data_IF_312148419150
#
_entry.id   IF_312148419150
#
_cell.length_a   1.000
_cell.length_b   1.000
_cell.length_c   1.000
_cell.angle_alpha   90.00
_cell.angle_beta   90.00
_cell.angle_gamma   90.00
#
_symmetry.space_group_name_H-M   'P 1'
#
loop_
_entity.id
_entity.type
_entity.pdbx_description
1 polymer ?
#
# COMPACT_ATOMS: atom_id res chain seq x y z
N UNK A 1 1.63 11.99 6.92
CA UNK A 1 0.57 11.15 6.42
C UNK A 1 1.24 10.31 5.37
N UNK A 2 1.53 8.94 5.14
CA UNK A 2 2.56 8.48 3.84
C UNK A 2 1.02 7.63 3.54
N UNK A 3 0.69 7.54 2.13
CA UNK A 3 -0.52 6.80 1.18
C UNK A 3 0.92 6.37 0.43
N UNK A 4 -0.22 5.09 -0.10
CA UNK A 4 0.14 3.88 -1.15
C UNK A 4 -0.90 4.12 -1.83
N UNK A 5 -0.84 4.41 -3.56
CA UNK A 5 -1.44 4.48 -4.44
C UNK A 5 -1.12 4.07 -5.37
N UNK A 6 -2.36 3.28 -6.04
CA UNK A 6 -1.85 2.12 -7.50
C UNK A 6 -2.76 2.94 -8.61
N UNK A 7 -2.27 2.88 -9.78
CA UNK A 7 -3.62 3.27 -10.91
C UNK A 7 -3.60 2.02 -11.85
N UNK A 8 -4.88 1.82 -12.10
CA UNK A 8 -4.92 0.57 -13.32
C UNK A 8 -5.87 0.92 -14.18
N UNK A 9 -5.76 0.90 -15.33
CA UNK A 9 -6.76 1.56 -16.36
C UNK A 9 -7.46 -0.39 -17.03
N UNK A 10 -8.14 -0.74 -17.38
CA UNK A 10 -9.17 -1.66 -17.81
C UNK A 10 -9.66 -1.28 -19.47
N UNK A 11 -10.24 -2.07 -19.58
CA UNK A 11 -10.96 -1.89 -20.66
C UNK A 11 -12.45 -1.97 -20.44
N UNK A 12 -13.37 -1.15 -20.33
CA UNK A 12 -14.57 -1.21 -20.14
C UNK A 12 -15.56 -1.92 -20.33
N UNK A 13 -15.71 -2.47 -21.14
CA UNK A 13 -16.34 -3.65 -22.08
C UNK A 13 -17.35 -4.14 -21.31
N UNK A 14 -16.35 -5.17 -20.23
CA UNK A 14 -16.90 -6.18 -19.27
C UNK A 14 -17.94 -5.62 -18.48
N UNK A 15 -17.75 -4.18 -17.93
CA UNK A 15 -18.45 -3.53 -17.12
C UNK A 15 -19.15 -2.37 -17.17
N UNK A 16 -19.32 -2.61 -18.69
CA UNK A 16 -20.24 -1.19 -19.12
C UNK A 16 -21.94 -1.52 -18.76
N UNK A 17 -22.55 -0.78 -18.29
CA UNK A 17 -24.13 -1.16 -18.03
C UNK A 17 -24.76 0.68 -18.56
N UNK A 18 -25.85 0.77 -19.16
CA UNK A 18 -26.71 2.01 -19.58
C UNK A 18 -25.59 3.21 -19.97
N UNK A 19 -24.14 2.82 -20.68
CA UNK A 19 -23.44 3.61 -21.01
C UNK A 19 -22.55 4.39 -20.53
N UNK A 20 -22.52 4.18 -19.30
CA UNK A 20 -21.50 3.86 -17.96
C UNK A 20 -20.82 3.18 -17.62
N UNK A 21 -19.98 2.82 -16.45
CA UNK A 21 -19.59 1.98 -15.91
C UNK A 21 -20.46 1.13 -14.12
N UNK A 22 -20.88 -0.29 -14.41
CA UNK A 22 -21.30 -0.37 -13.76
C UNK A 22 -20.67 -0.42 -11.93
N UNK A 23 -20.94 0.38 -11.50
CA UNK A 23 -20.16 0.51 -9.87
C UNK A 23 -20.93 -0.18 -9.28
N UNK A 24 -21.57 -0.47 -8.97
CA UNK A 24 -22.26 -1.43 -7.85
C UNK A 24 -21.84 -2.72 -8.32
N UNK A 25 -21.32 -3.34 -9.55
CA UNK A 25 -20.90 -4.70 -9.63
C UNK A 25 -19.40 -4.73 -9.21
N UNK A 26 -18.72 -3.17 -9.24
CA UNK A 26 -17.33 -3.19 -8.68
C UNK A 26 -17.47 -3.24 -7.23
N UNK A 27 -18.37 -2.26 -6.44
CA UNK A 27 -18.88 -2.35 -5.12
C UNK A 27 -19.28 -3.78 -4.32
N UNK A 28 -19.97 -4.69 -5.01
CA UNK A 28 -20.25 -6.47 -4.91
C UNK A 28 -18.91 -6.98 -4.77
N UNK A 29 -18.29 -7.03 -5.89
CA UNK A 29 -16.60 -8.01 -5.94
C UNK A 29 -15.88 -7.34 -4.94
N UNK A 30 -16.20 -6.02 -4.40
CA UNK A 30 -14.82 -5.60 -3.24
C UNK A 30 -15.58 -6.09 -2.01
N UNK A 31 -17.26 -6.17 -1.64
CA UNK A 31 -17.70 -6.84 -0.55
C UNK A 31 -17.69 -8.10 -0.75
N UNK A 32 -17.67 -8.66 -1.83
CA UNK A 32 -17.36 -10.40 -1.60
C UNK A 32 -16.32 -10.99 -0.84
N UNK A 33 -15.10 -10.23 -0.91
CA UNK A 33 -13.79 -10.26 -0.81
C UNK A 33 -13.58 -10.06 0.80
N UNK A 34 -13.82 -8.61 1.29
CA UNK A 34 -13.81 -7.93 2.26
C UNK A 34 -13.58 -8.86 3.56
N UNK A 35 -14.14 -9.76 3.79
CA UNK A 35 -14.45 -10.71 5.15
C UNK A 35 -12.90 -11.00 4.93
N UNK A 36 -12.22 -11.59 3.63
CA UNK A 36 -10.84 -12.07 3.75
C UNK A 36 -9.65 -11.28 4.33
N UNK A 37 -10.11 -10.44 4.56
CA UNK A 37 -8.89 -8.65 4.89
C UNK A 37 -9.88 -8.01 5.51
N UNK A 38 -9.96 -8.09 7.04
CA UNK A 38 -10.61 -7.42 8.20
C UNK A 38 -10.40 -6.61 8.28
N UNK A 39 -9.15 -5.84 8.40
CA UNK A 39 -8.74 -4.62 8.25
C UNK A 39 -9.18 -3.64 7.37
N UNK A 40 -9.54 -3.71 6.19
CA UNK A 40 -9.99 -3.07 5.40
C UNK A 40 -11.75 -2.54 6.14
N UNK A 41 -11.66 -3.11 7.03
CA UNK A 41 -13.44 -2.87 8.07
C UNK A 41 -13.00 -1.93 8.85
N UNK A 42 -11.87 -2.01 9.55
CA UNK A 42 -11.47 -1.74 10.91
C UNK A 42 -10.97 -0.11 10.57
N UNK A 43 -11.41 0.44 11.82
CA UNK A 43 -10.46 1.96 11.86
C UNK A 43 -9.85 2.32 13.44
N UNK A 44 -8.72 3.59 13.44
CA UNK A 44 -8.17 3.67 14.73
C UNK A 44 -9.11 4.14 15.68
N UNK A 45 -8.62 3.52 16.87
CA UNK A 45 -9.47 4.13 18.12
C UNK A 45 -7.84 4.03 18.64
N UNK A 46 -7.89 5.11 19.95
CA UNK A 46 -6.78 5.45 20.65
C UNK A 46 -6.93 5.94 22.37
N UNK A 47 -5.91 4.84 22.62
CA UNK A 47 -5.47 4.33 23.58
C UNK A 47 -5.28 5.93 24.72
N UNK A 48 -6.25 6.34 25.53
CA UNK A 48 -6.81 6.95 26.45
C UNK A 48 -4.85 7.56 27.30
N UNK A 49 -4.84 8.73 27.72
CA UNK A 49 -3.41 8.82 28.20
C UNK A 49 -2.03 8.43 27.21
N UNK A 50 -2.23 7.59 26.37
CA UNK A 50 -0.93 7.23 25.72
C UNK A 50 -1.35 7.35 24.49
N UNK A 51 -2.08 8.49 23.91
CA UNK A 51 -2.22 8.38 22.09
C UNK A 51 -1.85 7.35 21.36
N UNK A 52 -1.61 6.29 21.98
CA UNK A 52 -1.21 5.13 21.08
C UNK A 52 -2.87 4.56 20.18
N UNK A 53 -2.50 4.42 18.82
CA UNK A 53 -3.65 3.78 17.71
C UNK A 53 -3.88 2.23 18.19
N UNK A 54 -4.97 2.08 17.97
CA UNK A 54 -5.28 0.30 18.13
C UNK A 54 -6.62 0.50 16.86
N UNK A 55 -6.23 -0.95 16.65
CA UNK A 55 -7.25 -0.96 15.44
C UNK A 55 -9.44 -1.99 15.95
N UNK A 56 -9.86 -1.03 15.88
CA UNK A 56 -11.22 -1.39 16.25
C UNK A 56 -12.01 -1.35 15.06
N UNK A 57 -13.14 -2.52 14.61
CA UNK A 57 -14.28 -2.59 13.78
C UNK A 57 -14.92 -1.08 13.68
N UNK A 58 -15.39 -1.00 12.28
CA UNK A 58 -15.86 0.48 12.14
C UNK A 58 -17.69 -0.46 12.24
N UNK A 59 -18.13 -0.25 12.58
CA UNK A 59 -19.86 -0.55 13.07
C UNK A 59 -20.70 -0.16 12.37
N UNK A 60 -20.08 1.22 11.52
CA UNK A 60 -20.70 1.97 10.01
C UNK A 60 -19.99 2.22 9.10
N UNK A 61 -19.38 0.88 9.06
CA UNK A 61 -18.64 0.78 7.29
C UNK A 61 -19.90 0.89 6.46
N UNK A 62 -19.38 1.85 5.59
CA UNK A 62 -19.74 2.00 4.21
C UNK A 62 -19.02 1.78 2.99
N UNK A 63 -19.65 0.91 2.04
CA UNK A 63 -18.23 0.68 0.98
C UNK A 63 -18.86 1.69 -0.01
N UNK A 64 -19.85 2.20 -0.18
CA UNK A 64 -19.74 3.85 -0.97
C UNK A 64 -18.73 4.88 -0.44
N UNK A 65 -18.69 5.29 0.57
CA UNK A 65 -17.42 5.92 0.96
C UNK A 65 -16.69 5.56 0.45
N UNK A 66 -16.32 4.32 1.01
CA UNK A 66 -14.45 3.74 -0.15
C UNK A 66 -14.36 3.68 -1.75
N UNK A 67 -15.67 3.29 -2.34
CA UNK A 67 -15.02 3.04 -3.62
C UNK A 67 -16.35 4.06 -3.97
N UNK A 68 -15.55 4.97 -4.29
CA UNK A 68 -16.02 6.41 -5.36
C UNK A 68 -16.30 6.52 -6.97
N UNK A 69 -16.69 7.15 -7.37
CA UNK A 69 -17.05 7.21 -9.20
C UNK A 69 -17.33 8.62 -9.66
N UNK A 70 -16.55 8.66 -10.51
CA UNK A 70 -16.18 10.22 -11.12
C UNK A 70 -16.00 9.94 -12.32
N UNK A 71 -16.40 10.80 -13.27
CA UNK A 71 -16.34 10.67 -14.90
C UNK A 71 -14.86 11.87 -15.20
N UNK A 72 -14.29 11.48 -15.93
CA UNK A 72 -13.19 12.63 -16.79
C UNK A 72 -14.08 13.56 -17.74
N UNK A 73 -13.36 14.70 -17.80
CA UNK A 73 -14.01 15.10 -19.05
C UNK A 73 -13.98 15.34 -19.91
N UNK A 74 -14.35 15.10 -21.37
CA UNK A 74 -14.12 15.01 -22.90
C UNK A 74 -12.85 16.02 -23.07
N UNK A 75 -12.26 15.02 -23.56
CA UNK A 75 -12.12 13.86 -24.32
C UNK A 75 -11.57 12.83 -23.68
N UNK A 76 -11.51 12.67 -21.85
CA UNK A 76 -11.05 11.75 -21.20
C UNK A 76 -9.40 11.18 -21.43
N UNK A 77 -8.67 12.23 -21.46
CA UNK A 77 -6.90 12.19 -21.87
C UNK A 77 -6.04 11.66 -20.87
N UNK A 78 -5.48 10.58 -20.99
CA UNK A 78 -4.46 10.34 -19.77
C UNK A 78 -3.72 11.62 -19.05
N UNK A 79 -3.79 12.95 -19.57
CA UNK A 79 -3.39 13.68 -18.80
C UNK A 79 -4.34 14.46 -17.95
N UNK A 80 -5.87 14.00 -18.05
CA UNK A 80 -6.96 14.88 -17.12
C UNK A 80 -7.05 13.57 -16.07
N UNK A 81 -6.53 12.12 -16.71
CA UNK A 81 -6.90 10.97 -15.33
C UNK A 81 -5.51 11.46 -14.23
N UNK A 82 -4.36 11.69 -15.11
CA UNK A 82 -3.24 12.46 -14.27
C UNK A 82 -3.61 13.33 -13.23
N UNK A 83 -4.18 14.27 -13.75
CA UNK A 83 -5.04 15.52 -13.11
C UNK A 83 -5.98 15.06 -11.77
N UNK A 84 -6.82 13.68 -11.87
CA UNK A 84 -7.86 13.64 -10.99
C UNK A 84 -6.80 12.95 -9.57
N UNK A 85 -5.83 12.03 -10.81
CA UNK A 85 -4.81 10.95 -9.43
C UNK A 85 -4.17 11.87 -8.70
N UNK A 86 -3.31 12.89 -8.98
CA UNK A 86 -3.26 13.64 -8.49
C UNK A 86 -3.62 14.50 -7.20
N UNK A 87 -5.21 15.17 -7.47
CA UNK A 87 -5.97 15.71 -6.66
C UNK A 87 -6.31 14.64 -5.09
N UNK A 88 -6.45 13.30 -6.42
CA UNK A 88 -6.91 12.43 -5.14
C UNK A 88 -5.49 12.17 -3.80
N UNK A 89 -4.71 11.89 -4.41
CA UNK A 89 -3.32 12.00 -3.75
C UNK A 89 -2.84 12.78 -2.87
N UNK A 90 -3.65 14.49 -3.22
CA UNK A 90 -3.46 15.90 -2.42
C UNK A 90 -3.88 15.28 -1.13
N UNK A 91 -5.56 15.04 -0.62
CA UNK A 91 -5.86 14.84 0.47
C UNK A 91 -5.20 13.93 1.68
N UNK A 92 -5.93 14.16 2.66
CA UNK A 92 -5.56 12.95 3.29
C UNK A 92 -6.88 12.13 3.49
N UNK A 93 -6.11 10.50 3.81
CA UNK A 93 -7.73 9.79 4.45
C UNK A 93 -8.34 10.17 5.95
N UNK A 94 -9.40 10.01 5.84
CA UNK A 94 -10.49 10.23 6.83
C UNK A 94 -9.80 8.87 7.84
N UNK A 95 -9.54 9.61 9.30
CA UNK A 95 -8.40 9.13 10.53
C UNK A 95 -9.55 8.05 11.54
N UNK A 96 -10.85 8.45 11.19
CA UNK A 96 -12.12 7.94 12.02
C UNK A 96 -12.67 7.14 11.09
N UNK A 97 -12.15 6.21 10.09
CA UNK A 97 -13.03 5.53 9.17
C UNK A 97 -11.31 4.54 8.65
N UNK A 98 -11.86 3.31 8.08
CA UNK A 98 -10.93 2.47 7.63
C UNK A 98 -10.01 3.38 6.79
N UNK A 99 -8.78 3.36 6.62
CA UNK A 99 -7.50 4.20 6.29
C UNK A 99 -7.23 3.65 4.29
N UNK A 100 -8.56 4.21 3.56
CA UNK A 100 -8.45 3.60 2.34
C UNK A 100 -9.64 3.96 1.13
N UNK A 101 -9.45 4.11 -0.09
CA UNK A 101 -10.21 4.37 -0.76
C UNK A 101 -9.88 4.16 -2.40
N UNK A 102 -10.82 4.09 -3.05
CA UNK A 102 -10.58 3.40 -4.56
C UNK A 102 -11.68 4.47 -5.03
N UNK A 103 -11.11 5.17 -5.95
CA UNK A 103 -11.88 6.22 -7.47
C UNK A 103 -12.04 5.39 -8.24
N UNK A 104 -13.45 4.97 -8.78
CA UNK A 104 -13.48 4.49 -10.08
C UNK A 104 -13.34 5.36 -11.20
N UNK A 105 -12.80 5.54 -12.46
CA UNK A 105 -12.77 6.97 -12.86
C UNK A 105 -13.04 6.30 -14.28
N UNK A 106 -13.92 6.46 -14.87
CA UNK A 106 -14.54 6.67 -16.41
C UNK A 106 -14.59 7.65 -17.45
N UNK A 107 -14.95 7.32 -18.21
CA UNK A 107 -14.67 8.32 -19.53
C UNK A 107 -13.58 8.44 -20.13
N UNK A 108 -12.71 7.32 -19.73
CA UNK A 108 -10.93 7.13 -20.61
C UNK A 108 -10.95 6.95 -21.90
N UNK A 109 -10.55 7.63 -23.10
CA UNK A 109 -10.21 6.96 -24.43
C UNK A 109 -9.40 5.74 -24.58
N UNK A 110 -10.32 5.42 -25.23
CA UNK A 110 -10.10 3.90 -25.90
C UNK A 110 -11.30 3.11 -25.75
N UNK A 111 -12.66 3.38 -24.89
CA UNK A 111 -13.31 2.42 -24.21
C UNK A 111 -12.73 2.17 -23.11
N UNK A 112 -11.96 3.00 -22.04
CA UNK A 112 -11.28 2.03 -20.99
C UNK A 112 -11.95 2.82 -19.68
N UNK A 113 -11.26 2.18 -18.37
CA UNK A 113 -11.38 3.54 -17.45
C UNK A 113 -10.62 2.90 -16.89
N UNK A 114 -10.41 3.60 -15.83
CA UNK A 114 -9.28 3.26 -14.39
C UNK A 114 -9.92 3.54 -13.07
N UNK A 115 -9.31 2.70 -12.07
CA UNK A 115 -9.35 2.71 -10.83
C UNK A 115 -7.88 3.43 -9.83
N UNK A 116 -8.06 3.94 -9.30
CA UNK A 116 -7.08 4.79 -8.12
C UNK A 116 -7.44 4.28 -6.62
N UNK A 117 -6.31 3.69 -6.73
CA UNK A 117 -6.50 3.03 -4.77
C UNK A 117 -5.59 3.62 -3.75
N UNK A 118 -5.96 4.17 -3.57
CA UNK A 118 -5.19 4.86 -2.20
C UNK A 118 -5.44 4.18 -0.85
N UNK A 119 -4.45 3.81 -0.42
CA UNK A 119 -4.01 3.24 0.76
C UNK A 119 -3.36 3.77 2.16
N UNK A 120 -3.70 3.96 3.32
CA UNK A 120 -2.78 4.47 4.30
C UNK A 120 -1.18 3.24 4.59
N UNK A 121 -0.21 3.64 4.38
CA UNK A 121 0.71 2.82 4.59
C UNK A 121 0.62 1.64 5.68
N UNK A 122 0.11 2.51 6.80
CA UNK A 122 0.34 1.16 8.02
C UNK A 122 -1.08 0.20 7.52
N UNK A 123 -1.62 0.21 7.07
CA UNK A 123 -2.54 -0.68 6.50
C UNK A 123 -1.36 -1.78 5.22
N UNK A 124 -1.13 -1.62 4.41
CA UNK A 124 -0.61 -2.33 3.81
C UNK A 124 1.19 -2.71 4.43
N UNK A 125 0.90 -3.92 4.90
CA UNK A 125 2.72 -4.41 4.75
C UNK A 125 2.61 -4.92 3.39
N UNK A 126 4.28 -5.04 2.59
CA UNK A 126 3.86 -5.15 0.65
C UNK A 126 3.02 -6.49 0.64
N UNK A 127 3.16 -7.57 1.12
CA UNK A 127 2.07 -9.12 0.93
C UNK A 127 1.08 -8.67 1.16
N UNK A 128 0.09 -8.03 1.95
CA UNK A 128 -1.45 -7.59 2.33
C UNK A 128 -1.91 -6.89 0.56
N UNK A 129 -1.17 -6.27 0.22
CA UNK A 129 -1.82 -5.73 -0.48
C UNK A 129 -1.97 -6.10 -2.29
N UNK A 130 -0.98 -6.94 -2.44
CA UNK A 130 -1.22 -7.95 -3.46
C UNK A 130 -1.89 -8.95 -2.84
N UNK A 131 -2.25 -9.75 -1.87
CA UNK A 131 -2.98 -10.67 -2.11
C UNK A 131 -4.72 -10.06 -1.81
N UNK A 132 -4.49 -8.97 -1.69
CA UNK A 132 -5.87 -8.03 -1.49
C UNK A 132 -6.53 -8.43 -3.15
N UNK A 133 -5.24 -7.39 -4.19
CA UNK A 133 -5.27 -7.34 -5.17
C UNK A 133 -5.59 -8.44 -6.66
N UNK A 134 -5.53 -9.84 -5.60
CA UNK A 134 -5.26 -11.41 -6.13
C UNK A 134 -6.35 -11.95 -6.44
N UNK A 135 -7.05 -11.16 -5.37
CA UNK A 135 -8.43 -12.02 -4.89
C UNK A 135 -9.50 -11.13 -5.33
N UNK A 136 -9.49 -9.89 -5.77
CA UNK A 136 -10.27 -9.14 -6.26
C UNK A 136 -10.04 -9.18 -8.29
N UNK A 137 -8.89 -9.86 -9.06
CA UNK A 137 -8.76 -10.46 -10.12
C UNK A 137 -8.82 -11.28 -10.39
N UNK A 138 -10.05 -11.61 -10.61
CA UNK A 138 -10.20 -12.81 -11.38
C UNK A 138 -9.73 -13.17 -12.47
N UNK A 139 -9.03 -14.39 -13.01
CA UNK A 139 -8.82 -14.76 -14.63
C UNK A 139 -9.80 -14.47 -15.47
N UNK A 140 -11.16 -14.76 -15.16
CA UNK A 140 -12.38 -14.60 -16.02
C UNK A 140 -12.77 -12.91 -15.96
N UNK A 141 -13.34 -12.10 -16.93
CA UNK A 141 -14.03 -11.02 -16.74
C UNK A 141 -15.29 -11.37 -16.63
N UNK A 142 -15.90 -12.78 -16.35
CA UNK A 142 -17.55 -13.41 -16.69
C UNK A 142 -17.61 -13.80 -15.01
N UNK A 143 -16.94 -14.09 -14.24
CA UNK A 143 -16.64 -14.84 -12.42
C UNK A 143 -17.78 -13.76 -11.61
N UNK A 144 -18.98 -14.35 -11.92
CA UNK A 144 -19.51 -12.97 -10.61
C UNK A 144 -19.04 -13.73 -9.55
N UNK A 145 -19.00 -12.37 -8.52
CA UNK A 145 -18.61 -12.46 -7.35
C UNK A 145 -19.91 -13.39 -6.51
N UNK A 146 -19.19 -14.03 -5.54
CA UNK A 146 -20.11 -14.63 -4.77
C UNK A 146 -20.78 -13.62 -3.45
N UNK A 147 -21.79 -14.12 -3.35
CA UNK A 147 -22.61 -13.37 -1.71
C UNK A 147 -21.51 -12.80 -0.83
N UNK A 148 -21.38 -12.09 -0.32
CA UNK A 148 -20.54 -11.32 1.14
C UNK A 148 -21.50 -11.90 2.31
N UNK A 149 -20.24 -13.11 3.44
CA UNK A 149 -21.25 -13.30 4.12
C UNK A 149 -21.60 -11.94 5.46
N UNK A 150 -22.35 -11.99 6.35
CA UNK A 150 -22.63 -10.91 7.08
C UNK A 150 -21.86 -10.04 7.79
N UNK A 151 -21.66 -9.31 7.69
CA UNK A 151 -21.00 -8.54 8.98
C UNK A 151 -21.18 -8.18 10.15
N UNK A 152 -20.90 -8.50 10.92
CA UNK A 152 -20.98 -8.26 12.62
C UNK A 152 -19.72 -7.66 13.31
N UNK A 153 -19.92 -6.76 13.49
CA UNK A 153 -18.45 -5.81 14.16
C UNK A 153 -18.96 -6.28 15.39
N UNK A 154 -17.59 -6.31 15.80
CA UNK A 154 -17.82 -6.03 17.32
C UNK A 154 -17.55 -4.56 17.76
N UNK A 155 -18.27 -4.80 19.24
CA UNK A 155 -18.21 -3.56 19.91
C UNK A 155 -17.25 -2.75 20.10
N UNK A 156 -17.14 -1.43 20.18
CA UNK A 156 -16.37 -0.76 19.92
C UNK A 156 -15.66 -0.60 21.69
N UNK A 157 -14.11 -0.94 22.16
CA UNK A 157 -14.03 -1.26 23.51
C UNK A 157 -14.09 0.50 23.96
N UNK A 158 -14.45 0.70 25.21
CA UNK A 158 -14.69 1.89 26.25
C UNK A 158 -12.91 2.54 26.02
N UNK A 159 -12.83 3.80 26.11
CA UNK A 159 -11.45 3.79 26.69
C UNK A 159 -10.57 3.68 28.04
N UNK A 160 -11.37 3.12 28.97
CA UNK A 160 -11.45 2.66 30.13
C UNK A 160 -10.96 0.95 30.00
N UNK A 161 -11.74 0.18 29.41
CA UNK A 161 -11.23 -1.15 28.63
C UNK A 161 -9.68 -1.18 27.98
N UNK A 162 -10.06 -0.14 27.04
CA UNK A 162 -8.51 -0.24 26.06
C UNK A 162 -7.43 0.16 27.11
N UNK A 163 -7.70 1.42 28.43
CA UNK A 163 -6.71 1.57 29.31
C UNK A 163 -6.47 0.31 30.13
N UNK A 164 -7.48 -0.43 30.95
CA UNK A 164 -7.31 -1.68 31.07
C UNK A 164 -6.57 -2.76 30.75
N UNK A 165 -7.09 -3.30 29.51
CA UNK A 165 -6.01 -3.98 28.56
C UNK A 165 -4.70 -3.84 28.47
N UNK A 166 -4.49 -2.37 28.13
CA UNK A 166 -3.23 -1.66 27.69
C UNK A 166 -2.34 -2.13 29.32
N UNK A 167 -2.63 -1.82 30.02
CA UNK A 167 -2.05 -1.83 31.62
C UNK A 167 -1.65 -3.35 31.51
N UNK A 168 -2.80 -4.28 31.53
CA UNK A 168 -2.74 -6.03 31.58
C UNK A 168 -1.77 -6.38 30.66
N UNK A 169 -1.55 -5.93 29.23
CA UNK A 169 -0.51 -6.25 28.67
C UNK A 169 0.94 -5.71 29.33
N UNK A 170 1.01 -4.87 29.74
CA UNK A 170 2.61 -4.42 30.10
C UNK A 170 2.49 -5.53 31.57
N UNK A 171 1.77 -5.77 32.63
CA UNK A 171 2.05 -6.41 33.35
C UNK A 171 2.77 -7.73 33.14
N UNK A 172 2.10 -8.41 31.81
CA UNK A 172 2.29 -9.44 31.27
C UNK A 172 3.30 -10.11 30.13
N UNK A 173 3.61 -8.77 29.50
CA UNK A 173 4.88 -8.69 29.04
C UNK A 173 6.01 -9.36 29.16
N UNK A 174 6.75 -9.12 30.48
CA UNK A 174 8.27 -9.42 31.09
C UNK A 174 7.58 -10.92 30.80
N UNK A 175 6.58 -11.36 31.51
CA UNK A 175 6.15 -13.00 32.23
C UNK A 175 6.22 -13.86 30.53
N UNK A 176 5.41 -13.14 29.63
CA UNK A 176 5.29 -13.48 28.14
C UNK A 176 7.06 -13.92 27.68
N UNK A 177 7.81 -12.55 27.97
CA UNK A 177 9.02 -12.69 27.20
C UNK A 177 10.31 -13.49 27.70
N UNK A 178 9.80 -13.96 29.27
CA UNK A 178 10.83 -14.73 30.01
C UNK A 178 10.23 -16.64 29.56
N UNK A 179 8.84 -16.49 29.11
CA UNK A 179 8.31 -17.51 28.75
C UNK A 179 8.80 -18.21 27.06
N UNK A 180 8.82 -16.63 26.38
CA UNK A 180 9.78 -17.24 25.01
C UNK A 180 11.13 -17.24 25.23
N UNK A 181 11.54 -16.98 26.04
CA UNK A 181 13.32 -17.20 26.52
C UNK A 181 13.28 -18.56 26.72
N UNK A 182 12.38 -19.03 27.49
CA UNK A 182 12.23 -20.78 28.09
C UNK A 182 12.15 -21.56 27.02
N UNK A 183 11.15 -21.31 25.85
CA UNK A 183 11.05 -21.98 24.88
C UNK A 183 11.86 -21.91 23.85
N UNK A 184 12.46 -20.64 23.99
CA UNK A 184 13.67 -20.70 23.00
C UNK A 184 14.88 -21.06 23.29
N UNK A 185 15.31 -21.52 24.65
CA UNK A 185 16.49 -22.16 25.12
C UNK A 185 16.07 -23.97 25.01
N UNK A 186 15.01 -24.13 24.59
CA UNK A 186 14.59 -25.51 24.24
C UNK A 186 14.64 -26.16 22.81
N UNK A 187 15.24 -24.81 21.96
CA UNK A 187 15.20 -25.14 20.44
C UNK A 187 16.19 -25.14 20.18
N UNK A 188 17.35 -24.82 21.03
CA UNK A 188 18.76 -23.64 21.09
C UNK A 188 19.74 -24.91 20.05
N UNK A 189 19.73 -25.95 19.44
CA UNK A 189 20.67 -26.69 19.10
C UNK A 189 20.77 -26.69 17.65
N UNK A 190 19.69 -25.99 17.42
CA UNK A 190 19.70 -25.46 15.13
C UNK A 190 19.75 -24.10 15.20
N UNK A 191 19.46 -22.97 16.48
CA UNK A 191 19.59 -21.66 16.06
C UNK A 191 20.74 -21.18 16.35
N UNK A 192 21.99 -21.49 16.36
CA UNK A 192 23.43 -20.41 16.30
C UNK A 192 23.88 -19.98 15.38
N UNK A 193 23.59 -21.05 13.88
CA UNK A 193 23.34 -20.19 12.38
C UNK A 193 22.86 -19.11 12.38
N UNK A 194 21.29 -19.20 12.55
CA UNK A 194 19.80 -18.15 12.26
C UNK A 194 20.05 -16.89 13.41
N UNK A 195 20.39 -16.89 14.63
CA UNK A 195 20.64 -16.21 15.32
C UNK A 195 21.87 -15.26 14.92
N UNK A 196 22.62 -15.59 14.04
CA UNK A 196 24.08 -14.92 13.88
C UNK A 196 23.36 -14.22 12.08
N UNK A 197 22.75 -14.64 11.95
CA UNK A 197 22.09 -14.54 10.50
C UNK A 197 21.21 -12.93 11.30
N UNK A 198 20.77 -13.35 11.76
CA UNK A 198 19.80 -12.01 12.52
C UNK A 198 20.13 -10.87 13.28
N UNK A 199 21.63 -11.12 14.11
CA UNK A 199 22.39 -10.31 14.51
C UNK A 199 23.03 -9.38 13.76
N UNK A 200 23.31 -10.08 12.29
CA UNK A 200 24.03 -9.24 11.40
C UNK A 200 23.10 -8.63 10.67
N UNK A 201 22.13 -9.00 10.54
CA UNK A 201 21.17 -8.22 9.66
C UNK A 201 20.50 -7.03 10.56
N UNK A 202 20.98 -7.45 11.94
CA UNK A 202 19.98 -6.00 13.25
C UNK A 202 20.97 -5.08 13.11
N UNK A 203 22.71 -5.52 13.10
CA UNK A 203 23.63 -4.39 12.64
C UNK A 203 23.75 -3.89 11.68
N UNK A 204 23.42 -4.57 10.73
CA UNK A 204 23.56 -3.89 9.38
C UNK A 204 22.13 -2.80 9.00
N UNK A 205 21.08 -3.18 10.11
CA UNK A 205 20.18 -2.14 9.66
C UNK A 205 20.21 -0.96 10.80
N UNK A 206 21.10 -1.35 12.16
CA UNK A 206 21.41 -0.05 12.64
C UNK A 206 22.96 0.44 12.39
N UNK A 207 23.69 -0.27 11.43
CA UNK A 207 24.15 0.60 10.38
C UNK A 207 24.18 1.80 9.37
N UNK A 208 22.98 0.99 8.80
CA UNK A 208 22.11 1.98 7.76
C UNK A 208 21.53 3.28 9.24
N UNK A 209 21.12 3.00 9.64
CA UNK A 209 20.05 3.67 10.67
C UNK A 209 21.43 5.16 11.16
N UNK A 210 22.52 4.56 11.73
CA UNK A 210 23.36 5.84 11.76
C UNK A 210 24.16 6.59 11.32
N UNK A 211 24.18 5.95 9.64
CA UNK A 211 24.88 6.33 8.60
C UNK A 211 24.15 7.70 7.89
N UNK A 212 24.83 8.65 7.58
CA UNK A 212 24.38 9.96 6.99
C UNK A 212 24.02 10.26 5.60
N UNK A 213 22.93 10.39 5.27
CA UNK A 213 22.27 10.29 3.90
C UNK A 213 22.40 11.81 3.37
N UNK A 214 22.93 11.92 2.01
CA UNK A 214 24.18 12.85 1.51
C UNK A 214 21.89 13.90 1.25
N UNK A 215 22.39 14.80 1.56
CA UNK A 215 21.25 16.34 1.27
C UNK A 215 21.37 15.75 0.08
N UNK A 216 20.00 15.96 -0.63
CA UNK A 216 19.73 16.44 -1.93
C UNK A 216 18.71 16.78 -2.16
N UNK A 217 17.81 17.41 -3.36
CA UNK A 217 16.87 18.16 -3.46
C UNK A 217 15.48 17.67 -3.37
N UNK A 218 15.58 16.40 -2.84
CA UNK A 218 14.37 15.70 -3.07
C UNK A 218 14.17 15.30 -1.72
N UNK A 219 15.10 15.63 -0.43
CA UNK A 219 14.80 15.66 0.69
C UNK A 219 13.72 17.52 1.60
N UNK A 220 13.90 17.80 0.38
CA UNK A 220 13.26 19.46 1.08
C UNK A 220 11.72 19.04 1.69
N UNK A 221 11.54 20.20 1.75
CA UNK A 221 10.15 20.14 2.67
C UNK A 221 9.43 19.74 1.72
N UNK A 222 7.82 18.76 2.10
CA UNK A 222 6.89 18.60 0.81
C UNK A 222 5.58 19.72 0.82
N UNK A 223 5.56 20.41 0.33
CA UNK A 223 3.88 20.71 0.04
C UNK A 223 3.05 20.15 -0.17
N UNK A 224 1.65 20.53 -0.22
CA UNK A 224 0.30 19.61 -0.31
C UNK A 224 0.10 19.29 -1.47
N UNK A 225 0.82 20.25 -2.65
CA UNK A 225 0.32 19.08 -4.43
C UNK A 225 1.02 18.41 -4.10
N UNK A 226 0.34 17.66 -5.28
CA UNK A 226 1.16 16.67 -5.41
C UNK A 226 1.48 16.28 -6.95
N UNK A 227 2.00 16.29 -7.62
CA UNK A 227 2.40 15.52 -9.33
C UNK A 227 2.40 14.17 -9.22
N UNK A 228 1.78 13.47 -10.34
CA UNK A 228 2.18 12.10 -10.91
C UNK A 228 2.32 12.27 -12.30
N UNK A 229 3.27 11.03 -12.79
CA UNK A 229 3.69 11.04 -13.99
C UNK A 229 4.09 9.69 -14.49
N UNK A 230 3.64 8.65 -15.14
CA UNK A 230 4.20 7.92 -15.43
C UNK A 230 4.42 7.40 -16.86
N UNK A 231 5.71 6.05 -17.30
CA UNK A 231 5.99 5.67 -18.58
C UNK A 231 5.31 4.58 -18.61
N UNK A 232 4.97 3.97 -20.16
CA UNK A 232 4.93 2.79 -20.57
C UNK A 232 5.53 2.19 -21.00
N UNK A 233 6.26 0.87 -20.57
CA UNK A 233 7.22 -0.03 -21.09
C UNK A 233 6.75 -1.13 -21.31
N UNK A 234 6.51 -2.06 -22.10
CA UNK A 234 6.90 -3.59 -22.71
C UNK A 234 7.30 -4.49 -21.62
N UNK A 235 6.32 -5.45 -21.38
CA UNK A 235 7.41 -6.22 -20.44
C UNK A 235 8.15 -7.06 -21.04
N UNK A 236 7.64 -7.60 -22.08
CA UNK A 236 8.51 -8.60 -23.32
C UNK A 236 9.69 -7.29 -23.41
N UNK A 237 10.37 -6.36 -23.90
CA UNK A 237 11.09 -5.93 -23.56
C UNK A 237 11.87 -5.65 -22.47
N UNK A 238 11.65 -5.50 -21.58
CA UNK A 238 11.94 -5.37 -20.06
C UNK A 238 12.76 -7.21 -19.12
N UNK A 239 11.82 -7.86 -20.10
CA UNK A 239 12.57 -9.53 -19.99
C UNK A 239 13.38 -9.66 -20.83
N UNK A 240 14.05 -9.50 -22.19
CA UNK A 240 15.13 -9.19 -22.63
C UNK A 240 16.05 -8.78 -22.35
N UNK A 241 15.89 -7.90 -21.65
CA UNK A 241 17.11 -6.90 -21.33
C UNK A 241 17.26 -7.59 -19.74
N UNK A 242 16.52 -7.52 -19.27
CA UNK A 242 16.91 -8.69 -17.81
C UNK A 242 17.48 -9.95 -18.21
N UNK A 243 17.36 -10.66 -19.31
CA UNK A 243 18.00 -12.10 -19.72
C UNK A 243 19.41 -11.71 -20.16
N UNK A 244 19.50 -10.80 -20.82
CA UNK A 244 20.72 -9.73 -21.68
C UNK A 244 21.64 -9.77 -20.77
N UNK A 245 21.38 -9.33 -19.60
CA UNK A 245 22.33 -8.94 -18.34
C UNK A 245 22.27 -9.72 -17.23
N UNK A 246 21.67 -11.01 -17.24
CA UNK A 246 21.94 -11.90 -16.18
C UNK A 246 21.11 -11.76 -15.13
N UNK A 247 20.13 -10.81 -14.54
CA UNK A 247 19.48 -9.64 -13.78
C UNK A 247 18.22 -9.90 -13.68
N UNK A 248 17.18 -9.52 -12.60
CA UNK A 248 16.14 -9.57 -12.41
C UNK A 248 15.25 -8.71 -12.92
N UNK A 249 13.55 -8.96 -12.83
CA UNK A 249 13.30 -7.68 -13.90
C UNK A 249 12.99 -6.07 -12.55
N UNK A 250 13.30 -6.77 -11.31
CA UNK A 250 13.38 -5.77 -10.48
C UNK A 250 14.45 -5.01 -10.70
N UNK A 251 15.47 -5.36 -10.46
CA UNK A 251 17.34 -4.53 -11.13
C UNK A 251 17.13 -4.15 -12.36
N UNK A 252 16.32 -4.56 -13.34
CA UNK A 252 16.36 -3.50 -14.24
C UNK A 252 15.35 -2.59 -14.09
N UNK A 253 14.12 -2.35 -13.07
CA UNK A 253 13.50 -1.25 -13.11
C UNK A 253 14.49 -0.19 -11.40
N UNK A 254 15.11 -0.80 -11.24
CA UNK A 254 15.55 0.04 -10.17
C UNK A 254 16.97 0.50 -11.03
N UNK A 255 17.37 -0.05 -12.28
CA UNK A 255 18.36 0.61 -13.33
C UNK A 255 17.50 2.02 -13.66
N UNK A 256 16.50 1.64 -14.14
CA UNK A 256 15.85 3.27 -14.85
C UNK A 256 15.77 4.31 -13.48
N UNK A 257 15.06 3.48 -12.71
CA UNK A 257 15.13 4.70 -11.46
C UNK A 257 16.37 5.53 -11.00
N UNK A 258 17.07 4.49 -10.74
CA UNK A 258 19.03 4.85 -10.53
C UNK A 258 19.27 6.50 -11.45
N UNK A 259 19.14 5.87 -12.82
CA UNK A 259 19.05 7.05 -14.37
C UNK A 259 18.28 8.01 -14.31
N UNK A 260 16.99 7.92 -13.82
CA UNK A 260 16.33 9.00 -13.78
C UNK A 260 16.30 10.47 -12.45
N UNK A 261 16.79 9.68 -11.71
CA UNK A 261 17.22 10.32 -10.06
C UNK A 261 18.48 10.84 -10.53
N UNK A 262 19.60 10.12 -11.23
CA UNK A 262 20.69 10.74 -11.63
C UNK A 262 20.40 11.73 -12.81
N UNK A 263 19.52 11.89 -13.81
CA UNK A 263 19.06 12.88 -14.39
C UNK A 263 18.71 14.27 -13.46
N UNK A 264 17.96 14.03 -12.92
CA UNK A 264 17.48 15.01 -11.96
C UNK A 264 18.27 15.58 -11.23
N UNK A 265 18.89 14.93 -10.27
CA UNK A 265 19.93 15.35 -10.00
C UNK A 265 20.83 16.64 -11.05
N UNK A 266 21.75 15.97 -12.19
CA UNK A 266 21.82 16.68 -13.13
C UNK A 266 21.35 18.14 -13.65
N UNK A 267 19.72 18.06 -13.83
CA UNK A 267 19.12 19.07 -14.34
C UNK A 267 18.73 20.12 -13.46
N UNK A 268 19.03 19.46 -11.60
CA UNK A 268 19.05 20.67 -10.65
C UNK A 268 20.88 21.57 -10.45
N UNK A 269 21.57 20.83 -11.25
CA UNK A 269 23.18 21.51 -11.23
C UNK A 269 23.75 20.51 -9.77
N UNK A 270 23.19 19.27 -9.66
CA UNK A 270 24.30 18.91 -8.25
C UNK A 270 24.63 17.63 -9.20
N UNK A 271 26.07 17.19 -8.79
CA UNK A 271 26.79 16.46 -9.16
C UNK A 271 26.44 14.67 -8.60
N UNK A 272 25.56 13.93 -9.31
CA UNK A 272 25.18 12.78 -8.64
C UNK A 272 26.84 11.66 -7.80
N UNK A 273 27.61 12.18 -8.33
CA UNK A 273 29.09 11.36 -8.05
C UNK A 273 29.43 10.87 -6.78
N UNK A 274 29.25 11.87 -5.79
CA UNK A 274 29.43 11.62 -4.36
C UNK A 274 27.97 11.65 -3.48
N UNK A 275 26.84 11.30 -4.38
CA UNK A 275 26.05 10.86 -3.80
C UNK A 275 25.79 9.53 -3.08
N UNK A 276 25.34 9.12 -2.07
CA UNK A 276 25.00 7.91 -1.66
C UNK A 276 23.47 8.34 -1.51
N UNK A 277 22.76 7.44 -2.80
CA UNK A 277 20.85 7.41 -2.65
C UNK A 277 20.97 6.10 -2.42
N UNK A 278 19.83 5.88 -1.63
CA UNK A 278 18.84 4.79 -1.16
C UNK A 278 17.74 4.50 -1.29
N UNK A 279 17.46 3.37 -2.14
CA UNK A 279 16.26 3.29 -2.39
C UNK A 279 15.80 1.76 -1.18
N UNK A 280 14.84 1.48 -1.15
CA UNK A 280 14.17 0.53 -0.31
C UNK A 280 13.10 0.17 -1.72
N UNK A 281 13.04 -1.56 -1.93
CA UNK A 281 12.42 -2.17 -2.81
C UNK A 281 12.11 -3.22 -2.04
N UNK A 282 10.45 -3.51 -2.51
CA UNK A 282 9.68 -5.13 -2.23
C UNK A 282 10.08 -5.71 -3.06
N UNK A 283 11.20 -7.30 -2.56
CA UNK A 283 10.81 -7.54 -3.31
C UNK A 283 10.11 -9.17 -2.87
N UNK A 284 9.08 -9.90 -3.54
CA UNK A 284 8.70 -10.94 -2.88
C UNK A 284 9.85 -12.20 -3.48
N UNK A 285 9.94 -12.85 -2.76
CA UNK A 285 11.26 -14.00 -2.70
C UNK A 285 9.71 -15.45 -2.61
#
# INVERSE_FOLDING_TARGET
DRHVSAIQIYEAGPLREDGGIAIDKVRAAYESVLHLVPRYRQKLAWIPLENRPVWVDDPHFQIDYHIRHVALPHPGSLAELKRVASRVMEHTLDRNRPLWEMWVVEGLQGDRFATISKVHHCMVDGASGVELAQRLLSPSPHDEPEPPPPYYPRPIPSGAELLRDELMRRVTMPLRALRGLQAFRDEVDDVREEVGVRLRALGDIAGIAFSRVSETPLNGPLSPHRRFDWLEMSLAEVKAVRKALGCTVNDVVLGIVTEAVRRFMLSRNVDPAHITFRALSLIHI
#
